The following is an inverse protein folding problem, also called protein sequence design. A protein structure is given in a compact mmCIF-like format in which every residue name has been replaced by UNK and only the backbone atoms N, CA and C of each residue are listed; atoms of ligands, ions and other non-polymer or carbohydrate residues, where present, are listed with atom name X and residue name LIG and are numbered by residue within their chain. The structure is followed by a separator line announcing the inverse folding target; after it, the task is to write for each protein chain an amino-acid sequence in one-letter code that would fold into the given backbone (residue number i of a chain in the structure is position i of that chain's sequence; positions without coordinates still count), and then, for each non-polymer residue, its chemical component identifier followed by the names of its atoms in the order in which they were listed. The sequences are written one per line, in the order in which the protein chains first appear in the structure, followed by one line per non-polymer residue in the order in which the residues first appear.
data_IF_243508917685
#
_entry.id   IF_243508917685
#
_cell.length_a   1.000
_cell.length_b   1.000
_cell.length_c   1.000
_cell.angle_alpha   90.00
_cell.angle_beta   90.00
_cell.angle_gamma   90.00
#
_symmetry.space_group_name_H-M   'P 1'
#
loop_
_entity.id
_entity.type
_entity.pdbx_description
1 polymer ?
#
# COMPACT_ATOMS: atom_id res chain seq x y z
N UNK A 1 12.77 6.56 13.33
CA UNK A 1 11.58 5.31 13.27
C UNK A 1 11.15 5.30 14.70
N UNK A 2 9.89 5.60 14.76
CA UNK A 2 9.13 6.00 16.13
C UNK A 2 8.67 4.12 17.11
N UNK A 3 9.65 4.37 18.55
CA UNK A 3 8.69 3.15 18.92
C UNK A 3 7.52 3.04 19.15
N UNK A 4 7.16 1.92 20.27
CA UNK A 4 5.66 1.90 20.19
C UNK A 4 4.29 1.98 19.77
N UNK A 5 4.35 2.09 18.00
CA UNK A 5 3.59 2.52 17.22
C UNK A 5 2.68 1.10 17.57
N UNK A 6 1.37 1.65 17.73
CA UNK A 6 0.47 0.30 17.04
C UNK A 6 0.49 -0.59 16.08
N UNK A 7 0.32 -1.94 15.77
CA UNK A 7 0.51 -2.70 14.71
C UNK A 7 -0.06 -2.49 13.63
N UNK A 8 -1.39 -2.24 13.59
CA UNK A 8 -2.25 -1.53 12.74
C UNK A 8 -1.80 -0.36 12.18
N UNK A 9 -0.58 0.41 12.59
CA UNK A 9 -0.08 1.08 11.54
C UNK A 9 1.07 1.18 11.07
N UNK A 10 0.80 -0.11 9.76
CA UNK A 10 1.88 -0.74 9.10
C UNK A 10 1.79 -0.53 7.59
N UNK A 11 1.77 -1.60 7.13
CA UNK A 11 1.93 -1.18 5.21
C UNK A 11 1.03 -2.24 5.19
N UNK A 12 -0.32 -1.72 3.80
CA UNK A 12 -0.81 -2.86 3.72
C UNK A 12 -1.08 -3.22 2.08
N UNK A 13 -1.30 -3.77 1.63
CA UNK A 13 -0.92 -4.50 0.02
C UNK A 13 -2.22 -4.87 -0.45
N UNK A 14 -2.57 -4.85 -1.33
CA UNK A 14 -3.81 -4.70 -2.01
C UNK A 14 -4.33 -5.49 -3.23
N UNK A 15 -5.56 -6.01 -3.62
CA UNK A 15 -5.72 -7.01 -4.45
C UNK A 15 -6.98 -6.62 -5.46
N UNK A 16 -6.95 -6.34 -6.58
CA UNK A 16 -8.45 -5.85 -7.32
C UNK A 16 -9.36 -6.99 -6.85
N UNK A 17 -10.35 -6.27 -6.83
CA UNK A 17 -11.74 -7.04 -6.49
C UNK A 17 -12.26 -7.37 -8.13
N UNK A 18 -12.23 -8.78 -8.45
CA UNK A 18 -13.23 -9.24 -9.77
C UNK A 18 -14.21 -9.45 -9.51
N UNK A 19 -15.14 -9.70 -10.47
CA UNK A 19 -16.49 -10.44 -10.32
C UNK A 19 -16.69 -11.96 -9.67
N UNK A 20 -17.27 -12.08 -8.96
CA UNK A 20 -17.41 -13.32 -8.12
C UNK A 20 -16.33 -13.82 -7.25
N UNK A 21 -15.72 -12.40 -6.30
CA UNK A 21 -15.08 -12.48 -5.21
C UNK A 21 -13.98 -12.97 -5.54
N UNK A 22 -13.48 -12.83 -6.23
CA UNK A 22 -11.93 -13.85 -6.79
C UNK A 22 -11.08 -12.18 -7.06
N UNK A 23 -9.48 -12.50 -6.32
CA UNK A 23 -8.74 -11.71 -5.95
C UNK A 23 -7.65 -11.75 -7.22
N UNK A 24 -8.12 -9.81 -8.08
CA UNK A 24 -7.14 -9.97 -9.27
C UNK A 24 -5.96 -9.05 -8.90
N UNK A 25 -5.22 -8.72 -9.73
CA UNK A 25 -3.90 -8.24 -9.72
C UNK A 25 -3.40 -7.18 -9.02
N UNK A 26 -2.46 -6.45 -8.33
CA UNK A 26 -2.23 -5.54 -7.97
C UNK A 26 -1.13 -4.69 -8.54
N UNK A 27 -0.25 -4.30 -9.95
CA UNK A 27 0.77 -4.23 -9.77
C UNK A 27 0.07 -3.67 -11.82
N UNK A 28 0.30 -2.24 -12.37
CA UNK A 28 0.37 -1.84 -13.35
C UNK A 28 1.27 -2.08 -13.87
N UNK A 29 1.30 -3.07 -15.22
CA UNK A 29 2.30 -3.84 -16.50
C UNK A 29 1.75 -2.81 -17.62
N UNK A 30 3.19 -3.08 -18.43
CA UNK A 30 2.99 -2.20 -19.96
C UNK A 30 1.88 -3.41 -20.43
N UNK A 31 0.70 -2.59 -21.35
CA UNK A 31 0.99 -1.43 -22.00
C UNK A 31 0.37 -0.23 -20.96
N UNK A 32 0.21 -0.51 -20.06
CA UNK A 32 -0.52 0.55 -19.18
C UNK A 32 0.49 1.67 -18.54
N UNK A 33 0.41 2.66 -18.27
CA UNK A 33 0.76 3.53 -17.43
C UNK A 33 0.18 4.13 -16.10
N UNK A 34 -0.70 3.58 -16.03
CA UNK A 34 -1.65 4.40 -14.79
C UNK A 34 -3.03 3.20 -14.72
N UNK A 35 -3.23 2.93 -13.34
CA UNK A 35 -4.68 2.22 -13.22
C UNK A 35 -5.84 2.68 -13.77
N UNK A 36 -6.10 4.05 -14.26
CA UNK A 36 -7.28 4.72 -14.85
C UNK A 36 -7.34 4.12 -16.60
N UNK A 37 -5.91 3.76 -16.90
CA UNK A 37 -5.42 3.51 -18.30
C UNK A 37 -5.46 1.16 -17.86
N UNK A 38 -5.07 1.07 -17.06
CA UNK A 38 -5.26 -0.69 -17.22
C UNK A 38 -6.69 -1.21 -16.57
N UNK A 39 -7.60 -0.22 -16.29
CA UNK A 39 -9.14 -0.55 -16.04
C UNK A 39 -9.89 0.34 -17.15
N UNK A 40 -9.77 0.70 -17.86
CA UNK A 40 -10.65 1.88 -18.71
C UNK A 40 -11.83 2.57 -18.02
N UNK A 41 -11.44 3.14 -17.07
CA UNK A 41 -12.21 3.95 -16.30
C UNK A 41 -11.82 5.13 -16.42
N UNK A 42 -12.31 6.24 -15.98
CA UNK A 42 -12.45 7.68 -15.94
C UNK A 42 -11.46 7.64 -14.51
N UNK A 43 -12.34 6.88 -13.53
CA UNK A 43 -11.08 7.33 -12.14
C UNK A 43 -11.53 5.63 -11.66
N UNK A 44 -10.54 5.34 -10.72
CA UNK A 44 -9.80 4.35 -9.84
C UNK A 44 -11.55 4.06 -9.02
N UNK A 45 -12.50 3.05 -9.34
CA UNK A 45 -13.40 2.59 -8.17
C UNK A 45 -13.07 2.39 -6.80
N UNK A 46 -13.64 3.32 -5.90
CA UNK A 46 -13.00 3.24 -4.57
C UNK A 46 -13.16 2.17 -4.01
N UNK A 47 -14.47 0.83 -4.37
CA UNK A 47 -13.92 -0.36 -4.46
C UNK A 47 -13.67 -1.48 -5.26
N UNK A 48 -12.80 -0.91 -6.32
CA UNK A 48 -11.74 -1.81 -6.98
C UNK A 48 -10.82 -2.76 -6.31
N UNK A 49 -10.33 -2.68 -5.01
CA UNK A 49 -9.30 -2.51 -4.24
C UNK A 49 -9.67 -3.52 -3.24
N UNK A 50 -9.17 -4.49 -2.66
CA UNK A 50 -9.68 -5.18 -0.91
C UNK A 50 -7.67 -5.03 -0.39
N UNK A 51 -7.90 -5.06 0.84
CA UNK A 51 -6.36 -5.48 1.60
C UNK A 51 -6.59 -6.51 1.43
N UNK A 52 -5.50 -7.46 1.16
CA UNK A 52 -4.94 -8.58 0.97
C UNK A 52 -4.11 -9.27 2.17
N UNK A 53 -3.07 -8.30 2.13
CA UNK A 53 -2.15 -8.62 3.41
C UNK A 53 -1.22 -7.15 3.78
N UNK A 54 -1.53 -7.25 5.31
CA UNK A 54 -1.01 -6.13 6.47
C UNK A 54 0.53 -6.47 6.98
N UNK A 55 1.21 -5.52 6.79
CA UNK A 55 2.53 -5.83 7.15
C UNK A 55 2.47 -5.10 8.82
N UNK A 56 2.90 -5.73 9.88
CA UNK A 56 2.69 -4.49 11.05
C UNK A 56 3.40 -4.05 10.85
N UNK A 57 3.52 -2.86 11.76
CA UNK A 57 4.34 -2.04 12.25
C UNK A 57 5.56 -3.01 12.88
N UNK A 58 6.86 -2.52 12.90
CA UNK A 58 7.67 -2.68 13.73
C UNK A 58 8.74 -1.72 13.74
N UNK A 59 9.07 -1.62 14.76
CA UNK A 59 10.26 -0.82 15.01
C UNK A 59 11.90 -0.88 14.06
N UNK A 60 12.35 -0.25 13.90
CA UNK A 60 13.56 -0.44 13.08
C UNK A 60 13.29 -1.53 11.99
N UNK A 61 12.15 -1.80 11.58
CA UNK A 61 12.11 -2.78 10.25
C UNK A 61 12.69 -2.02 9.00
N UNK A 62 13.09 -2.64 7.84
CA UNK A 62 13.03 -2.43 6.62
C UNK A 62 12.11 -3.46 5.95
N UNK A 63 11.11 -2.46 4.86
CA UNK A 63 10.50 -3.42 4.34
C UNK A 63 10.50 -3.02 2.73
N UNK A 64 11.30 -4.13 2.19
CA UNK A 64 11.42 -3.97 0.42
C UNK A 64 10.31 -4.64 -0.01
N UNK A 65 9.64 -4.02 -1.64
CA UNK A 65 8.80 -4.40 -2.52
C UNK A 65 8.66 -3.65 -3.30
N UNK A 66 8.51 -4.05 -4.53
CA UNK A 66 8.49 -3.67 -5.78
C UNK A 66 7.25 -2.24 -6.44
N UNK A 67 8.28 -1.22 -6.31
CA UNK A 67 7.39 -0.11 -6.25
C UNK A 67 6.24 0.45 -6.69
N UNK A 68 5.61 -0.59 -7.83
CA UNK A 68 4.02 -0.88 -8.71
C UNK A 68 3.28 -1.63 -8.34
N UNK A 69 3.75 -2.15 -7.10
CA UNK A 69 2.24 -2.90 -6.43
C UNK A 69 2.20 -2.03 -5.82
N UNK A 70 0.09 -1.81 -5.24
CA UNK A 70 -0.40 -1.57 -4.69
C UNK A 70 -0.72 -1.29 -3.45
N UNK A 71 -0.48 -0.65 -2.82
CA UNK A 71 -0.38 -0.41 -1.44
C UNK A 71 -0.70 1.14 -0.44
N UNK A 72 -0.98 1.08 1.11
CA UNK A 72 -0.67 2.58 1.84
C UNK A 72 -0.16 1.97 2.92
N UNK A 73 -0.38 3.02 4.12
CA UNK A 73 -0.26 3.38 5.01
C UNK A 73 -1.36 2.78 5.56
N UNK A 74 -1.34 1.49 6.22
CA UNK A 74 -2.50 0.77 6.81
C UNK A 74 -3.53 1.89 7.75
N UNK A 75 -2.45 2.79 8.79
CA UNK A 75 -3.24 3.59 9.83
C UNK A 75 -1.84 4.76 9.48
N UNK A 76 -2.44 5.91 9.98
CA UNK A 76 -1.88 7.09 10.47
C UNK A 76 -1.67 6.69 11.83
N UNK A 77 -0.75 7.97 12.93
CA UNK A 77 -0.53 7.48 14.44
C UNK A 77 0.18 9.02 14.76
N UNK A 78 -0.55 9.50 15.56
CA UNK A 78 0.42 10.29 17.10
C UNK A 78 -0.63 11.74 16.37
N UNK A 79 -0.47 12.38 16.91
CA UNK A 79 -1.28 14.14 16.55
C UNK A 79 -0.06 14.75 16.33
N UNK A 80 1.02 14.91 17.27
CA UNK A 80 2.32 15.94 18.21
C UNK A 80 3.90 15.12 17.52
N UNK A 81 4.74 15.87 17.17
CA UNK A 81 5.51 15.13 16.50
C UNK A 81 6.47 13.98 17.51
N UNK A 82 6.53 14.38 18.41
CA UNK A 82 6.96 13.02 19.31
C UNK A 82 6.18 11.52 19.09
N UNK A 83 4.74 11.50 18.68
CA UNK A 83 4.27 10.68 18.95
C UNK A 83 4.07 9.64 17.47
N UNK A 84 4.17 10.91 16.52
CA UNK A 84 3.85 10.74 15.05
C UNK A 84 4.85 9.54 14.40
N UNK A 85 4.28 8.32 14.03
CA UNK A 85 5.08 7.35 13.30
C UNK A 85 5.75 8.07 12.27
N UNK A 86 6.95 7.86 12.44
CA UNK A 86 8.10 8.39 11.46
C UNK A 86 8.55 7.48 10.40
N UNK A 87 8.86 7.72 9.26
CA UNK A 87 9.15 6.63 8.00
C UNK A 87 10.54 7.24 7.30
N UNK A 88 11.91 6.58 6.99
CA UNK A 88 12.08 6.70 5.94
C UNK A 88 12.38 5.83 4.39
N UNK A 89 11.67 6.68 3.95
CA UNK A 89 10.73 6.03 2.00
C UNK A 89 12.35 6.44 1.24
N UNK A 90 12.96 5.19 0.10
CA UNK A 90 13.37 5.51 -0.76
C UNK A 90 12.92 4.42 -1.91
N UNK A 91 13.57 5.08 -3.40
CA UNK A 91 13.56 4.33 -4.55
C UNK A 91 15.04 4.22 -4.81
N UNK A 92 15.12 2.90 -5.73
CA UNK A 92 16.14 2.51 -6.34
C UNK A 92 15.38 1.80 -7.65
N UNK A 93 16.23 1.85 -8.61
CA UNK A 93 15.82 1.55 -9.75
C UNK A 93 16.96 0.07 -10.17
N UNK A 94 17.02 -1.15 -9.58
CA UNK A 94 17.66 -2.16 -9.84
C UNK A 94 18.00 -2.41 -11.70
#
# INVERSE_FOLDING_TARGET
LSPNIPKDCGTSFYRQNLPGGVLGGNMVQAPHNNLVEALGTRYVPSDAFTEDIRVPQRYNRLLLYKANIMHSATGYWGSDLAERRMTAVFFWMA
#
